data_IF_191177966415
#
_entry.id   IF_191177966415
#
_cell.length_a   1.000
_cell.length_b   1.000
_cell.length_c   1.000
_cell.angle_alpha   90.00
_cell.angle_beta   90.00
_cell.angle_gamma   90.00
#
_symmetry.space_group_name_H-M   'P 1'
#
loop_
_entity.id
_entity.type
_entity.pdbx_description
1 polymer ?
#
# COMPACT_ATOMS: atom_id res chain seq x y z
N UNK A 1 -8.57 9.09 -17.60
CA UNK A 1 -8.15 9.14 -16.03
C UNK A 1 -8.88 8.70 -14.44
N UNK A 2 -8.70 7.72 -14.46
CA UNK A 2 -9.06 6.69 -13.24
C UNK A 2 -8.16 7.52 -12.38
N UNK A 3 -9.17 8.75 -11.40
CA UNK A 3 -8.70 9.02 -10.36
C UNK A 3 -8.42 8.19 -9.18
N UNK A 4 -7.09 8.42 -8.72
CA UNK A 4 -7.64 7.71 -7.02
C UNK A 4 -8.63 8.67 -6.16
N UNK A 5 -8.81 9.73 -6.30
CA UNK A 5 -9.77 10.29 -5.70
C UNK A 5 -11.13 9.57 -5.60
N UNK A 6 -11.53 8.43 -6.65
CA UNK A 6 -12.68 8.01 -6.79
C UNK A 6 -12.92 6.59 -5.99
N UNK A 7 -11.75 6.19 -5.42
CA UNK A 7 -11.90 5.03 -4.19
C UNK A 7 -12.97 5.40 -3.09
N UNK A 8 -12.96 6.51 -2.50
CA UNK A 8 -13.60 6.97 -1.62
C UNK A 8 -14.79 7.70 -1.83
N UNK A 9 -15.15 8.23 -3.20
CA UNK A 9 -16.37 7.83 -3.34
C UNK A 9 -17.44 6.70 -3.78
N UNK A 10 -16.30 5.78 -4.20
CA UNK A 10 -17.34 4.70 -4.67
C UNK A 10 -17.84 3.98 -3.30
N UNK A 11 -17.44 3.92 -2.22
CA UNK A 11 -17.34 3.33 -0.69
C UNK A 11 -19.12 3.90 -0.28
N UNK A 12 -19.12 5.48 -0.71
CA UNK A 12 -20.79 5.09 -0.17
C UNK A 12 -21.76 5.42 -1.41
N UNK A 13 -21.73 4.90 -2.37
CA UNK A 13 -22.61 5.07 -3.51
C UNK A 13 -23.59 3.87 -3.58
N UNK A 14 -23.06 2.61 -3.36
CA UNK A 14 -23.95 1.56 -3.29
C UNK A 14 -24.27 1.20 -4.81
N UNK A 15 -22.91 1.15 -5.33
CA UNK A 15 -22.66 0.42 -6.91
C UNK A 15 -21.34 -0.91 -6.26
N UNK A 16 -21.62 -1.58 -6.80
CA UNK A 16 -20.80 -3.47 -7.06
C UNK A 16 -19.09 -2.68 -6.70
N UNK A 17 -18.97 -2.66 -5.60
CA UNK A 17 -17.24 -2.73 -5.33
C UNK A 17 -16.69 -3.15 -5.71
N UNK A 18 -15.45 -2.64 -6.81
CA UNK A 18 -14.32 -2.93 -7.36
C UNK A 18 -13.55 -3.10 -6.83
N UNK A 19 -12.91 -4.06 -5.91
CA UNK A 19 -12.06 -4.09 -5.28
C UNK A 19 -10.64 -3.46 -5.77
N UNK A 20 -10.15 -2.17 -4.75
CA UNK A 20 -8.63 -2.41 -5.52
C UNK A 20 -7.55 -3.00 -5.26
N UNK A 21 -7.01 -3.36 -6.11
CA UNK A 21 -6.09 -4.63 -6.56
C UNK A 21 -4.76 -4.20 -6.09
N UNK A 22 -3.45 -3.87 -5.28
CA UNK A 22 -2.08 -3.44 -5.46
C UNK A 22 -1.26 -4.26 -5.85
N UNK A 23 -0.93 -4.69 -6.69
CA UNK A 23 0.35 -5.76 -6.95
C UNK A 23 1.97 -5.38 -6.27
N UNK A 24 2.41 -5.64 -5.33
CA UNK A 24 3.40 -4.89 -4.59
C UNK A 24 5.03 -5.99 -4.95
N UNK A 25 5.70 -4.66 -4.62
CA UNK A 25 7.43 -6.02 -5.21
C UNK A 25 7.71 -5.95 -6.56
N UNK A 26 7.06 -5.23 -7.15
CA UNK A 26 7.30 -5.11 -9.09
C UNK A 26 9.20 -4.75 -8.95
N UNK A 27 9.57 -5.52 -9.93
CA UNK A 27 11.22 -5.44 -10.06
C UNK A 27 11.68 -5.11 -11.79
N UNK A 28 10.57 -5.46 -12.55
CA UNK A 28 11.01 -4.86 -14.22
C UNK A 28 9.80 -4.39 -14.48
N UNK A 29 9.89 -3.68 -15.92
CA UNK A 29 8.86 -3.16 -16.46
C UNK A 29 7.91 -4.84 -17.26
N UNK A 30 8.74 -5.58 -17.32
CA UNK A 30 7.23 -6.77 -18.06
C UNK A 30 6.80 -7.53 -16.98
N UNK A 31 7.02 -7.27 -15.46
CA UNK A 31 6.31 -7.26 -14.38
C UNK A 31 4.78 -6.62 -14.55
N UNK A 32 5.54 -4.64 -14.28
CA UNK A 32 4.52 -3.96 -14.41
C UNK A 32 3.50 -3.89 -15.31
N UNK A 33 4.05 -4.16 -16.38
CA UNK A 33 3.43 -4.78 -17.56
C UNK A 33 2.15 -5.51 -17.54
N UNK A 34 2.21 -7.10 -17.06
CA UNK A 34 1.62 -7.63 -16.57
C UNK A 34 0.96 -7.57 -15.33
N UNK A 35 0.99 -6.82 -14.28
CA UNK A 35 0.31 -6.74 -13.26
C UNK A 35 -1.07 -5.48 -13.40
N UNK A 36 -0.59 -4.43 -14.51
CA UNK A 36 -1.92 -3.73 -15.40
C UNK A 36 -2.70 -4.78 -16.03
N UNK A 37 -1.87 -5.25 -17.25
CA UNK A 37 -2.64 -6.34 -17.92
C UNK A 37 -3.88 -6.96 -16.95
N UNK A 38 -3.37 -7.87 -15.50
CA UNK A 38 -4.23 -8.66 -15.20
C UNK A 38 -5.45 -7.69 -14.86
N UNK A 39 -5.25 -6.34 -14.58
CA UNK A 39 -5.75 -5.64 -13.75
C UNK A 39 -6.05 -4.70 -12.24
N UNK A 40 -4.63 -4.96 -12.15
CA UNK A 40 -3.89 -4.15 -10.86
C UNK A 40 -4.65 -2.44 -11.10
N UNK A 41 -4.78 -2.54 -10.03
CA UNK A 41 -5.31 -1.08 -9.99
C UNK A 41 -3.76 -0.06 -9.44
N UNK A 42 -3.35 -0.38 -8.97
CA UNK A 42 -2.07 -0.18 -8.34
C UNK A 42 -0.79 -1.16 -8.17
N UNK A 43 0.74 -0.62 -8.57
CA UNK A 43 1.83 -1.18 -8.20
C UNK A 43 2.74 -0.88 -7.27
N UNK A 44 3.28 -1.66 -6.19
CA UNK A 44 4.25 -1.38 -4.93
C UNK A 44 5.40 -1.42 -6.08
N UNK A 45 6.58 -0.50 -6.05
CA UNK A 45 8.22 -0.31 -5.90
C UNK A 45 9.04 -0.38 -4.72
N UNK A 46 10.07 -0.96 -4.57
CA UNK A 46 9.98 -1.29 -3.10
C UNK A 46 11.96 -0.22 -3.08
N UNK A 47 11.73 0.96 -2.35
CA UNK A 47 12.54 1.61 -2.18
C UNK A 47 13.35 1.34 -0.80
N UNK A 48 13.42 0.13 -0.27
CA UNK A 48 14.16 -0.46 0.83
C UNK A 48 15.31 -1.35 0.45
N UNK A 49 16.72 -1.00 0.82
CA UNK A 49 17.71 -1.49 0.41
C UNK A 49 17.51 -2.90 0.69
N UNK A 50 17.45 -3.13 1.75
CA UNK A 50 17.41 -4.79 2.50
C UNK A 50 16.35 -5.80 2.09
N UNK A 51 15.69 -5.26 1.27
CA UNK A 51 14.08 -6.29 0.71
C UNK A 51 15.42 -6.57 -0.40
N UNK A 52 15.28 -8.12 -0.66
CA UNK A 52 15.15 -8.48 -2.01
C UNK A 52 14.51 -8.08 -3.17
N UNK A 53 13.57 -7.24 -3.08
CA UNK A 53 12.52 -6.86 -4.17
C UNK A 53 13.11 -5.32 -4.40
N UNK A 54 13.96 -4.77 -3.64
CA UNK A 54 14.91 -3.25 -3.72
C UNK A 54 14.86 -2.83 -5.41
N UNK A 55 14.53 -1.53 -5.46
CA UNK A 55 14.81 -1.38 -6.59
C UNK A 55 15.81 -0.07 -6.12
N UNK A 56 16.61 0.48 -7.24
CA UNK A 56 17.30 1.98 -7.36
C UNK A 56 16.74 2.61 -7.98
N UNK A 57 16.48 4.09 -7.62
CA UNK A 57 16.09 4.92 -8.01
C UNK A 57 16.27 4.94 -9.46
N UNK A 58 17.23 4.53 -10.34
CA UNK A 58 16.93 4.85 -11.66
C UNK A 58 16.24 3.76 -12.33
N UNK A 59 16.11 2.77 -11.87
CA UNK A 59 15.30 1.59 -12.57
C UNK A 59 13.82 1.68 -11.87
N UNK A 60 13.57 2.47 -10.94
CA UNK A 60 12.24 2.33 -10.29
C UNK A 60 11.55 3.62 -10.81
N UNK A 61 12.54 4.73 -11.56
CA UNK A 61 11.75 5.93 -12.54
C UNK A 61 12.03 5.53 -13.94
N UNK A 62 12.58 4.02 -14.47
CA UNK A 62 12.41 3.67 -16.00
C UNK A 62 11.21 3.12 -15.37
N UNK A 63 10.87 2.00 -14.65
CA UNK A 63 9.37 1.46 -14.85
C UNK A 63 8.51 2.70 -14.38
N UNK A 64 8.63 3.66 -13.52
CA UNK A 64 7.35 4.52 -13.55
C UNK A 64 7.21 5.52 -14.64
N UNK A 65 8.24 6.19 -15.39
CA UNK A 65 7.70 6.88 -16.62
C UNK A 65 7.04 6.00 -17.92
N UNK A 66 7.37 4.59 -17.52
CA UNK A 66 6.90 3.62 -18.75
C UNK A 66 5.24 3.48 -18.21
N UNK A 67 4.80 3.52 -17.23
CA UNK A 67 2.99 3.07 -16.65
C UNK A 67 2.44 3.71 -15.93
N UNK A 68 3.04 5.11 -15.14
CA UNK A 68 2.22 5.70 -14.47
C UNK A 68 0.71 6.49 -14.62
N UNK A 69 0.84 6.66 -16.45
CA UNK A 69 -0.20 6.48 -17.02
C UNK A 69 -1.33 5.89 -16.75
N UNK A 70 -1.20 4.29 -16.90
CA UNK A 70 -1.95 3.50 -16.52
C UNK A 70 -2.20 2.63 -15.51
N UNK A 71 -1.48 3.14 -14.66
CA UNK A 71 -1.64 1.98 -13.33
C UNK A 71 -1.19 3.60 -12.47
N UNK A 72 -1.64 3.12 -10.84
CA UNK A 72 -1.10 3.82 -9.81
C UNK A 72 0.24 3.32 -9.48
N UNK A 73 1.18 4.26 -9.33
CA UNK A 73 2.61 3.45 -8.95
C UNK A 73 2.43 3.78 -6.89
N UNK A 74 3.27 2.88 -6.91
CA UNK A 74 3.21 3.43 -4.82
C UNK A 74 4.96 3.19 -4.54
N UNK A 75 5.59 3.80 -3.80
CA UNK A 75 6.92 3.84 -3.62
C UNK A 75 6.92 3.24 -2.03
N UNK A 76 7.01 2.51 -2.09
CA UNK A 76 7.21 1.59 -0.51
C UNK A 76 8.79 2.06 0.50
N UNK A 77 8.70 2.51 1.19
CA UNK A 77 9.64 3.06 2.11
C UNK A 77 9.46 2.39 3.31
N UNK A 78 10.39 2.20 4.20
CA UNK A 78 11.00 1.71 5.55
C UNK A 78 11.92 2.52 6.05
N UNK A 79 11.67 3.11 7.15
CA UNK A 79 12.74 4.19 7.90
C UNK A 79 13.78 5.00 7.31
N UNK A 80 13.13 5.91 6.20
CA UNK A 80 14.03 6.22 5.40
C UNK A 80 14.12 7.58 5.89
N UNK A 81 15.35 8.01 5.13
CA UNK A 81 15.27 9.79 5.48
C UNK A 81 14.58 10.48 4.70
N UNK A 82 13.92 11.90 5.57
CA UNK A 82 13.41 12.49 4.45
C UNK A 82 13.76 12.94 2.93
N UNK A 83 15.37 13.28 2.98
CA UNK A 83 15.79 13.77 1.93
C UNK A 83 15.38 12.61 0.64
N UNK A 84 15.72 11.68 1.00
CA UNK A 84 15.85 10.40 0.02
C UNK A 84 14.48 10.22 0.00
N UNK A 85 13.30 10.37 0.66
CA UNK A 85 11.82 10.04 0.07
C UNK A 85 11.55 11.70 -0.62
N UNK A 86 11.82 12.63 -0.47
CA UNK A 86 11.75 13.55 -1.34
C UNK A 86 12.13 13.62 -2.72
N UNK A 87 13.58 13.34 -3.03
CA UNK A 87 14.01 13.03 -3.71
C UNK A 87 13.67 11.95 -5.10
N UNK A 88 12.46 11.16 -4.07
CA UNK A 88 12.07 9.78 -4.75
C UNK A 88 10.30 10.47 -5.38
N UNK A 89 10.00 11.38 -4.96
CA UNK A 89 8.44 11.95 -4.93
C UNK A 89 8.78 13.04 -5.88
N UNK A 90 9.83 13.84 -6.05
CA UNK A 90 10.25 14.88 -7.18
C UNK A 90 10.42 14.48 -8.32
N UNK A 91 11.09 13.17 -8.56
CA UNK A 91 11.40 12.18 -9.79
C UNK A 91 10.33 11.72 -10.06
N UNK A 92 9.35 11.56 -9.19
CA UNK A 92 8.12 10.44 -9.22
C UNK A 92 6.92 11.67 -8.83
N UNK A 93 6.45 12.63 -9.59
CA UNK A 93 5.55 13.50 -8.88
C UNK A 93 3.72 12.65 -8.94
N UNK A 94 3.83 11.72 -9.64
CA UNK A 94 2.51 11.02 -9.81
C UNK A 94 2.23 9.52 -8.54
N UNK A 95 3.52 9.76 -7.94
CA UNK A 95 3.27 8.23 -7.00
C UNK A 95 2.55 8.54 -5.44
N UNK A 96 2.56 7.60 -4.92
CA UNK A 96 1.96 8.00 -3.52
C UNK A 96 3.23 6.92 -2.49
N UNK A 97 3.46 7.75 -1.74
CA UNK A 97 4.25 7.50 -0.59
C UNK A 97 3.52 5.78 -0.38
N UNK A 98 3.99 5.04 0.52
CA UNK A 98 3.90 4.20 1.24
C UNK A 98 4.57 4.20 2.59
N UNK A 99 4.74 4.29 3.57
CA UNK A 99 5.82 4.01 4.76
C UNK A 99 5.33 3.03 5.25
N UNK A 100 6.26 1.91 5.91
CA UNK A 100 6.02 0.13 5.88
C UNK A 100 6.74 -0.02 7.04
N UNK A 101 7.49 1.04 7.26
CA UNK A 101 8.35 0.97 8.84
C UNK A 101 7.75 1.62 10.49
N UNK A 102 8.27 2.01 11.26
CA UNK A 102 8.51 2.45 12.18
C UNK A 102 8.19 4.26 12.28
N UNK A 103 8.17 4.73 11.14
CA UNK A 103 7.91 6.09 10.75
C UNK A 103 6.90 6.46 11.51
N UNK A 104 7.20 7.88 12.31
CA UNK A 104 5.68 8.61 13.14
C UNK A 104 4.85 9.63 12.11
N UNK A 105 3.80 9.27 13.06
CA UNK A 105 2.81 10.81 12.12
C UNK A 105 3.15 11.91 11.69
N UNK A 106 4.38 12.63 12.85
CA UNK A 106 4.69 13.87 12.66
C UNK A 106 5.83 13.52 10.56
N UNK A 107 6.34 12.73 11.30
CA UNK A 107 7.32 12.40 9.32
C UNK A 107 6.75 11.82 8.47
N UNK A 108 5.59 11.22 8.48
CA UNK A 108 4.42 10.83 7.89
C UNK A 108 3.93 12.27 7.17
N UNK A 109 3.50 13.09 8.03
CA UNK A 109 3.43 14.50 7.62
C UNK A 109 3.98 15.35 7.03
N UNK A 110 5.33 15.09 6.98
CA UNK A 110 6.21 16.58 6.57
C UNK A 110 6.57 16.18 5.54
N UNK A 111 5.82 15.52 4.57
CA UNK A 111 5.74 15.91 2.81
C UNK A 111 4.80 16.52 2.43
N UNK A 112 3.47 16.65 3.12
CA UNK A 112 2.36 16.79 2.99
C UNK A 112 2.02 17.01 1.43
N UNK A 113 1.80 15.61 0.88
CA UNK A 113 1.70 14.97 0.33
C UNK A 113 0.48 13.84 0.67
N UNK A 114 -0.39 13.40 0.18
CA UNK A 114 -1.21 12.08 0.03
C UNK A 114 0.01 10.31 0.57
N UNK A 115 -0.44 10.02 1.33
CA UNK A 115 0.44 8.72 1.65
C UNK A 115 -0.40 7.90 2.15
N UNK A 116 -0.10 6.61 2.16
CA UNK A 116 -0.31 5.26 3.14
C UNK A 116 0.78 5.02 4.02
N UNK A 117 -0.37 4.42 5.11
CA UNK A 117 0.76 4.16 5.96
C UNK A 117 0.08 2.26 6.28
N UNK A 118 1.53 1.72 6.52
CA UNK A 118 1.09 0.31 6.94
C UNK A 118 1.49 0.22 8.34
N UNK A 119 0.51 -0.73 9.29
CA UNK A 119 0.23 -0.65 10.19
C UNK A 119 0.40 -2.11 10.07
N UNK A 120 0.94 -2.94 11.43
CA UNK A 120 1.43 -4.25 11.54
C UNK A 120 0.13 -4.58 12.85
N UNK A 121 -0.78 -5.61 12.57
CA UNK A 121 -1.69 -6.05 13.00
C UNK A 121 -1.27 -6.75 14.17
N UNK A 122 -1.93 -6.79 15.37
CA UNK A 122 -1.54 -7.68 16.81
C UNK A 122 -3.21 -7.61 17.66
N UNK A 123 -3.21 -8.57 18.85
CA UNK A 123 -4.47 -8.98 19.44
C UNK A 123 -5.04 -7.99 19.78
N UNK A 124 -4.79 -6.80 19.63
CA UNK A 124 -5.43 -5.40 20.45
C UNK A 124 -5.31 -4.35 19.36
N UNK A 125 -5.30 -4.73 18.28
CA UNK A 125 -5.51 -3.56 17.01
C UNK A 125 -6.82 -3.10 16.86
N UNK A 126 -7.00 -1.61 17.46
CA UNK A 126 -7.55 -0.42 16.75
C UNK A 126 -7.58 0.31 15.62
N UNK A 127 -8.41 0.13 14.64
CA UNK A 127 -8.44 1.21 13.46
C UNK A 127 -8.68 2.37 13.52
N UNK A 128 -9.60 3.02 14.21
CA UNK A 128 -10.15 4.23 14.74
C UNK A 128 -9.11 5.44 15.24
N UNK A 129 -8.48 4.23 16.23
CA UNK A 129 -7.49 5.00 17.13
C UNK A 129 -6.43 4.85 15.94
N UNK A 130 -5.59 4.08 15.22
CA UNK A 130 -4.84 4.14 13.80
C UNK A 130 -5.16 5.85 13.42
N UNK A 131 -6.40 5.70 12.39
CA UNK A 131 -6.84 6.53 12.23
C UNK A 131 -6.57 7.85 12.87
N UNK A 132 -6.59 8.14 13.68
CA UNK A 132 -6.48 9.46 14.86
C UNK A 132 -5.53 9.41 14.84
N UNK A 133 -4.90 8.97 15.10
CA UNK A 133 -2.76 9.08 15.07
C UNK A 133 -1.87 9.33 14.04
N UNK A 134 -2.67 8.69 13.15
CA UNK A 134 -1.95 8.91 11.61
C UNK A 134 -3.00 9.86 10.66
N UNK A 135 -3.78 11.03 11.63
CA UNK A 135 -4.27 11.98 10.63
C UNK A 135 -3.67 12.53 9.72
N UNK A 136 -4.83 12.43 8.67
CA UNK A 136 -3.88 13.03 7.13
C UNK A 136 -3.46 12.10 6.40
N UNK A 137 -3.58 10.61 6.78
CA UNK A 137 -3.20 9.14 6.15
C UNK A 137 -4.65 9.24 4.89
N UNK A 138 -3.69 9.10 3.73
CA UNK A 138 -4.89 8.93 2.67
C UNK A 138 -5.97 7.38 3.10
N UNK A 139 -4.93 6.23 3.57
CA UNK A 139 -5.74 5.02 3.69
C UNK A 139 -4.32 4.44 4.41
N UNK A 140 -4.93 3.33 5.43
CA UNK A 140 -4.15 2.56 6.06
C UNK A 140 -4.16 1.08 5.54
N UNK A 141 -3.09 0.23 5.52
CA UNK A 141 -2.59 -0.75 4.99
C UNK A 141 -2.29 -1.66 6.41
N UNK A 142 -3.00 -2.70 6.76
CA UNK A 142 -2.88 -3.66 7.67
C UNK A 142 -2.43 -5.12 6.84
N UNK A 143 -0.96 -4.82 7.64
CA UNK A 143 -0.30 -6.13 7.54
C UNK A 143 0.27 -7.17 8.49
N UNK A 144 0.43 -8.07 8.35
CA UNK A 144 0.44 -9.60 9.31
C UNK A 144 2.02 -9.22 9.92
N UNK A 145 2.09 -8.99 11.09
CA UNK A 145 2.95 -8.96 12.44
C UNK A 145 4.22 -9.89 12.01
N UNK A 146 5.54 -9.35 11.59
CA UNK A 146 6.51 -10.24 11.68
C UNK A 146 7.50 -9.89 12.16
N UNK A 147 8.10 -10.35 13.75
CA UNK A 147 8.86 -9.50 14.49
C UNK A 147 10.41 -9.22 13.46
N UNK A 148 10.55 -9.93 12.35
CA UNK A 148 11.88 -10.19 12.09
C UNK A 148 12.17 -9.87 10.33
N UNK A 149 10.99 -9.67 9.81
CA UNK A 149 11.05 -8.74 8.61
C UNK A 149 9.79 -7.74 8.13
N UNK A 150 10.14 -6.73 7.82
CA UNK A 150 8.58 -5.81 7.33
C UNK A 150 8.67 -5.84 5.99
N UNK A 151 6.95 -7.33 6.05
CA UNK A 151 6.47 -7.54 4.55
C UNK A 151 6.63 -8.72 4.10
N UNK A 152 5.77 -9.03 3.65
CA UNK A 152 6.60 -10.32 2.57
C UNK A 152 7.05 -11.84 3.25
N UNK A 153 6.43 -12.15 4.66
CA UNK A 153 6.36 -13.42 5.24
C UNK A 153 5.58 -14.22 5.32
N UNK A 154 4.53 -14.34 3.95
CA UNK A 154 3.83 -14.82 3.33
C UNK A 154 2.56 -15.63 4.70
N UNK A 155 2.84 -14.74 5.98
CA UNK A 155 2.02 -15.83 6.83
C UNK A 155 0.91 -14.59 6.75
N UNK A 156 -0.30 -15.10 7.40
CA UNK A 156 -1.93 -14.16 7.65
C UNK A 156 -1.90 -14.37 8.86
N UNK A 157 -2.11 -13.11 8.85
CA UNK A 157 -2.72 -12.71 10.41
C UNK A 157 -4.03 -13.52 10.84
N UNK A 158 -4.94 -13.91 11.64
CA UNK A 158 -6.24 -13.57 12.06
C UNK A 158 -7.00 -12.71 11.36
N UNK A 159 -7.44 -12.62 10.53
CA UNK A 159 -8.34 -11.77 9.76
C UNK A 159 -9.84 -11.16 11.20
N UNK A 160 -10.06 -12.33 11.97
CA UNK A 160 -11.18 -12.39 12.90
C UNK A 160 -11.50 -10.89 13.54
N UNK A 161 -9.82 -10.97 13.77
CA UNK A 161 -9.69 -9.13 14.53
C UNK A 161 -10.26 -7.73 13.73
N UNK A 162 -10.14 -7.78 12.58
CA UNK A 162 -10.51 -6.78 11.68
C UNK A 162 -11.74 -7.28 10.58
N UNK A 163 -13.21 -8.60 11.01
CA UNK A 163 -13.92 -8.88 10.72
C UNK A 163 -14.82 -7.84 10.99
N UNK A 164 -15.59 -7.02 10.57
CA UNK A 164 -16.83 -6.63 10.38
C UNK A 164 -17.64 -5.44 11.51
N UNK A 165 -15.98 -4.80 12.01
CA UNK A 165 -16.28 -4.26 12.92
C UNK A 165 -15.99 -2.30 12.67
N UNK A 166 -15.39 -2.27 11.61
CA UNK A 166 -14.85 -1.01 11.05
C UNK A 166 -15.87 -0.54 9.64
N UNK A 167 -16.48 0.95 9.80
CA UNK A 167 -16.35 1.85 8.85
C UNK A 167 -15.58 2.48 7.79
N UNK A 168 -14.36 2.44 8.85
CA UNK A 168 -13.33 3.18 7.60
C UNK A 168 -12.46 2.06 6.90
N UNK A 169 -12.29 2.54 5.38
CA UNK A 169 -11.33 1.75 4.60
C UNK A 169 -10.30 1.70 5.16
N UNK A 170 -9.53 0.12 4.51
CA UNK A 170 -8.54 -0.02 4.79
C UNK A 170 -7.90 -0.86 3.25
N UNK A 171 -6.48 -1.06 3.27
CA UNK A 171 -5.58 -2.39 2.53
C UNK A 171 -5.52 -3.05 3.51
N UNK A 172 -5.91 -4.54 2.64
CA UNK A 172 -5.67 -5.54 3.44
C UNK A 172 -4.14 -6.11 2.73
N UNK A 173 -3.40 -6.48 3.84
CA UNK A 173 -2.35 -7.09 3.33
C UNK A 173 -1.67 -8.31 4.65
N UNK A 174 -0.41 -9.17 3.93
CA UNK A 174 0.03 -9.92 4.56
C UNK A 174 -0.41 -11.01 4.32
N UNK A 175 0.54 -11.54 4.05
CA UNK A 175 0.11 -13.34 3.68
C UNK A 175 -0.55 -13.47 2.37
N UNK A 176 -1.39 -12.70 1.73
CA UNK A 176 -2.53 -12.71 0.40
C UNK A 176 -1.79 -13.59 -0.22
N UNK A 177 -2.05 -14.37 -1.00
CA UNK A 177 -1.80 -15.04 -2.10
C UNK A 177 -3.33 -15.90 -3.39
N UNK A 178 -3.26 -16.46 -4.20
CA UNK A 178 -3.98 -17.28 -5.09
C UNK A 178 -5.29 -17.70 -4.54
N UNK A 179 -4.77 -18.69 -3.31
CA UNK A 179 -5.52 -19.60 -2.39
C UNK A 179 -6.00 -19.01 -1.69
N UNK A 180 -5.98 -17.94 -0.57
CA UNK A 180 -6.74 -17.24 0.42
C UNK A 180 -7.77 -15.85 0.11
N UNK A 181 -7.07 -15.34 -1.14
CA UNK A 181 -7.63 -14.16 -1.33
C UNK A 181 -8.85 -13.73 -1.91
N UNK A 182 -9.47 -14.65 -2.33
CA UNK A 182 -11.07 -14.94 -2.19
C UNK A 182 -12.07 -15.30 -0.71
N UNK A 183 -11.12 -15.96 0.08
CA UNK A 183 -11.68 -15.78 1.05
C UNK A 183 -11.97 -14.45 2.00
N UNK A 184 -10.55 -13.69 1.88
CA UNK A 184 -10.36 -12.59 1.99
C UNK A 184 -11.32 -11.65 1.75
N UNK A 185 -11.56 -11.12 0.05
CA UNK A 185 -12.52 -10.27 -0.05
C UNK A 185 -14.35 -11.02 0.00
N UNK A 186 -14.39 -12.45 0.33
CA UNK A 186 -15.81 -12.91 0.76
C UNK A 186 -16.27 -12.29 2.08
N UNK A 187 -14.98 -12.43 3.25
CA UNK A 187 -15.05 -12.51 4.77
C UNK A 187 -14.70 -10.67 5.30
N UNK A 188 -14.04 -10.22 4.71
CA UNK A 188 -13.72 -8.71 4.66
C UNK A 188 -14.36 -7.57 4.15
N UNK A 189 -14.69 -6.63 4.45
CA UNK A 189 -15.18 -5.25 3.93
C UNK A 189 -13.56 -4.03 3.75
N UNK A 190 -12.89 -4.93 2.78
CA UNK A 190 -11.49 -3.95 2.96
C UNK A 190 -11.76 -3.25 1.48
#
# INVERSE_FOLDING_TARGET
RKNFFNLLEFVFLGKTLKHFIKICGITSLGDAQVAHLAGADAIGLMMYKKSSRYLNLLKAREIYDSINQQVQVVLVFVDQSEEYVNECLDLMPNAIAQFHGSETPEYCRSFKKDFIKAISIREEFNLEAAYEEFSGVKILLLDSYNPVTFGGSGNKFNWDLIQNRHKLPFILAGGLNPDNVIEALGGINC
#
